data_IF_241229685643
#
_entry.id   IF_241229685643
#
_cell.length_a   1.000
_cell.length_b   1.000
_cell.length_c   1.000
_cell.angle_alpha   90.00
_cell.angle_beta   90.00
_cell.angle_gamma   90.00
#
_symmetry.space_group_name_H-M   'P 1'
#
loop_
_entity.id
_entity.type
_entity.pdbx_description
1 polymer ?
#
# COMPACT_ATOMS: atom_id res chain seq x y z
N UNK A 1 6.27 2.10 -3.11
CA UNK A 1 5.34 2.96 -2.69
C UNK A 1 6.33 3.93 -1.73
N UNK A 2 7.43 3.81 -1.59
CA UNK A 2 8.01 5.11 -1.18
C UNK A 2 8.84 5.97 -2.18
N UNK A 3 8.53 5.45 -3.31
CA UNK A 3 8.80 6.31 -4.53
C UNK A 3 7.81 7.19 -4.82
N UNK A 4 6.30 6.94 -4.54
CA UNK A 4 5.53 8.13 -4.65
C UNK A 4 5.93 8.84 -3.65
N UNK A 5 6.20 8.85 -2.24
CA UNK A 5 6.34 9.96 -1.41
C UNK A 5 7.15 10.77 -1.87
N UNK A 6 8.47 10.21 -3.05
CA UNK A 6 9.41 11.16 -3.39
C UNK A 6 8.85 12.06 -4.57
N UNK A 7 7.86 11.48 -5.28
CA UNK A 7 7.01 12.41 -6.83
C UNK A 7 6.07 13.25 -5.97
N UNK A 8 5.57 13.03 -5.04
CA UNK A 8 4.58 14.50 -4.18
C UNK A 8 5.77 14.91 -4.23
N UNK A 9 6.93 15.09 -3.50
CA UNK A 9 7.61 16.26 -2.99
C UNK A 9 8.40 17.00 -4.16
N UNK A 10 9.09 16.06 -5.33
CA UNK A 10 9.54 16.30 -5.91
C UNK A 10 9.19 16.20 -7.67
N UNK A 11 8.29 15.49 -7.81
CA UNK A 11 7.76 15.84 -8.84
C UNK A 11 6.79 16.52 -9.45
N UNK A 12 6.25 16.72 -10.75
CA UNK A 12 5.47 17.54 -11.90
C UNK A 12 4.34 17.63 -10.68
N UNK A 13 4.13 19.19 -10.35
CA UNK A 13 2.90 19.35 -9.49
C UNK A 13 1.64 19.19 -10.50
N UNK A 14 1.76 19.14 -11.45
CA UNK A 14 0.32 19.32 -12.20
C UNK A 14 0.09 18.51 -12.34
N UNK A 15 1.10 17.50 -12.27
CA UNK A 15 0.61 15.52 -12.12
C UNK A 15 -0.01 14.93 -11.12
N UNK A 16 0.08 15.91 -9.54
CA UNK A 16 -0.30 15.77 -8.48
C UNK A 16 -1.25 14.67 -8.42
N UNK A 17 -2.63 14.96 -8.80
CA UNK A 17 -3.45 14.22 -8.93
C UNK A 17 -3.21 12.63 -8.80
N UNK A 18 -2.07 12.42 -10.40
CA UNK A 18 -2.29 11.29 -11.08
C UNK A 18 -1.73 10.42 -10.08
N UNK A 19 -0.47 10.74 -9.22
CA UNK A 19 0.32 10.42 -8.05
C UNK A 19 -0.65 10.11 -6.97
N UNK A 20 -1.83 10.70 -7.12
CA UNK A 20 -3.06 10.47 -5.81
C UNK A 20 -3.66 9.02 -6.35
N UNK A 21 -4.19 9.04 -7.62
CA UNK A 21 -4.81 7.68 -7.97
C UNK A 21 -3.66 6.69 -7.94
N UNK A 22 -2.09 6.83 -8.83
CA UNK A 22 -1.40 5.61 -8.39
C UNK A 22 -1.38 5.20 -6.96
N UNK A 23 -1.38 6.00 -6.29
CA UNK A 23 -1.15 5.36 -4.05
C UNK A 23 -2.59 4.59 -4.18
N UNK A 24 -3.50 5.13 -4.53
CA UNK A 24 -5.36 4.57 -4.06
C UNK A 24 -4.74 3.34 -5.01
N UNK A 25 -4.47 2.90 -6.05
CA UNK A 25 -4.55 1.70 -6.82
C UNK A 25 -3.18 1.12 -6.58
N UNK A 26 -1.83 1.29 -5.79
CA UNK A 26 -1.23 0.56 -5.44
C UNK A 26 -1.75 0.00 -4.13
N UNK A 27 -2.17 0.67 -3.03
CA UNK A 27 -2.60 0.06 -1.73
C UNK A 27 -3.63 -0.84 -2.13
N UNK A 28 -4.65 -0.17 -3.19
CA UNK A 28 -5.92 -1.57 -3.28
C UNK A 28 -5.03 -2.89 -4.67
N UNK A 29 -4.26 -2.74 -4.88
CA UNK A 29 -3.65 -3.85 -5.32
C UNK A 29 -2.26 -4.84 -4.29
N UNK A 30 -2.31 -4.26 -3.37
CA UNK A 30 -1.48 -4.62 -2.28
C UNK A 30 -2.49 -5.23 -1.20
N UNK A 31 -3.27 -4.90 -0.86
CA UNK A 31 -4.32 -5.76 -0.20
C UNK A 31 -5.08 -7.04 -1.16
N UNK A 32 -5.91 -6.52 -2.53
CA UNK A 32 -6.07 -7.77 -3.01
C UNK A 32 -4.72 -8.93 -3.15
N UNK A 33 -3.85 -8.64 -3.19
CA UNK A 33 -2.67 -9.29 -3.23
C UNK A 33 -2.28 -10.64 -2.22
N UNK A 34 -3.02 -9.36 -0.95
CA UNK A 34 -3.00 -10.46 0.49
C UNK A 34 -3.86 -11.06 0.89
N UNK A 35 -5.03 -10.58 0.10
CA UNK A 35 -6.06 -11.47 0.19
C UNK A 35 -5.90 -12.92 -0.30
N UNK A 36 -5.33 -12.62 -1.65
CA UNK A 36 -4.98 -14.18 -2.29
C UNK A 36 -4.20 -15.00 -1.61
N UNK A 37 -2.74 -14.23 -0.78
CA UNK A 37 -2.11 -15.55 0.03
C UNK A 37 -3.12 -15.76 1.10
N UNK A 38 -4.00 -14.86 1.41
CA UNK A 38 -4.66 -15.16 3.15
C UNK A 38 -4.99 -16.90 2.73
N UNK A 39 -5.72 -16.52 1.49
CA UNK A 39 -6.96 -17.55 0.71
C UNK A 39 -5.73 -19.46 0.45
N UNK A 40 -4.12 -18.64 0.16
CA UNK A 40 -3.63 -20.42 0.34
C UNK A 40 -2.95 -20.51 1.88
N UNK A 41 -2.95 -19.40 3.03
CA UNK A 41 -3.16 -19.29 3.88
C UNK A 41 -3.08 -20.60 4.91
N UNK A 42 -4.89 -21.02 4.53
CA UNK A 42 -5.69 -21.19 5.27
C UNK A 42 -5.10 -22.75 4.64
N UNK A 43 -5.59 -23.43 3.98
CA UNK A 43 -5.15 -24.82 3.14
C UNK A 43 -3.44 -25.21 3.79
N UNK A 44 -2.48 -24.39 3.98
CA UNK A 44 -1.16 -24.12 4.29
C UNK A 44 -1.28 -25.55 5.96
N UNK A 45 -0.48 -26.13 5.21
CA UNK A 45 -0.18 -27.68 6.38
C UNK A 45 0.69 -27.22 7.27
N UNK A 46 1.87 -26.54 7.57
CA UNK A 46 3.08 -26.23 8.07
C UNK A 46 2.40 -24.46 9.00
N UNK A 47 2.20 -24.75 10.41
CA UNK A 47 1.55 -23.89 10.78
C UNK A 47 2.48 -22.13 11.42
N UNK A 48 3.73 -22.79 11.46
CA UNK A 48 4.70 -22.25 11.93
C UNK A 48 4.83 -21.10 10.71
N UNK A 49 5.15 -21.70 9.61
CA UNK A 49 5.26 -20.82 7.88
C UNK A 49 4.19 -19.77 8.06
N UNK A 50 2.41 -20.49 7.94
CA UNK A 50 1.54 -19.97 7.60
C UNK A 50 1.27 -18.81 8.36
N UNK A 51 1.45 -18.82 10.06
CA UNK A 51 1.87 -17.60 10.89
C UNK A 51 2.38 -16.62 10.45
N UNK A 52 3.64 -16.85 10.14
CA UNK A 52 4.79 -15.80 9.82
C UNK A 52 4.34 -15.20 8.27
N UNK A 53 3.79 -15.80 7.43
CA UNK A 53 3.45 -15.41 6.54
C UNK A 53 2.34 -14.22 6.48
N UNK A 54 1.44 -14.45 7.17
CA UNK A 54 0.19 -13.89 7.88
C UNK A 54 0.74 -12.59 8.51
N UNK A 55 1.72 -12.92 9.40
CA UNK A 55 2.07 -11.85 9.96
C UNK A 55 2.82 -10.51 8.73
N UNK A 56 3.75 -11.17 8.20
CA UNK A 56 4.44 -10.30 7.34
C UNK A 56 3.53 -9.19 6.40
N UNK A 57 2.07 -10.10 6.03
CA UNK A 57 1.20 -9.73 5.34
C UNK A 57 0.23 -8.87 5.95
N UNK A 58 0.47 -8.92 7.50
CA UNK A 58 -0.33 -7.63 7.94
C UNK A 58 0.45 -6.35 7.87
N UNK A 59 1.89 -6.48 8.43
CA UNK A 59 3.13 -6.04 8.57
C UNK A 59 2.62 -5.15 7.11
N UNK A 60 3.11 -5.53 5.71
CA UNK A 60 2.77 -5.13 4.69
C UNK A 60 1.22 -3.76 4.46
N UNK A 61 0.26 -4.79 4.66
CA UNK A 61 -1.13 -3.63 4.71
C UNK A 61 -1.14 -2.48 5.43
N UNK A 62 -0.28 -2.83 7.08
CA UNK A 62 -0.10 -1.67 7.95
C UNK A 62 0.74 -0.26 6.89
N UNK A 63 1.88 -0.66 6.73
CA UNK A 63 2.75 -0.17 6.04
C UNK A 63 2.76 0.62 4.71
N UNK A 64 1.92 0.19 3.86
CA UNK A 64 0.91 0.27 2.70
C UNK A 64 -0.04 1.39 2.96
N UNK A 65 -0.78 1.18 3.89
CA UNK A 65 -2.20 1.86 4.19
C UNK A 65 -1.44 3.28 4.89
N UNK A 66 -0.85 3.02 5.72
CA UNK A 66 0.58 4.33 6.30
C UNK A 66 0.87 5.52 5.43
N UNK A 67 1.50 4.97 4.28
CA UNK A 67 2.10 5.69 3.27
C UNK A 67 0.96 6.21 2.44
N UNK A 68 0.11 5.29 1.95
CA UNK A 68 -0.81 5.71 1.36
C UNK A 68 -1.84 7.38 1.96
N UNK A 69 -1.71 6.89 3.16
CA UNK A 69 -2.62 8.07 4.05
C UNK A 69 -1.82 9.24 4.04
N UNK A 70 -0.39 9.25 4.42
CA UNK A 70 0.66 9.99 4.39
C UNK A 70 0.59 11.17 2.82
N UNK A 71 0.76 10.16 2.24
CA UNK A 71 0.54 10.84 0.41
C UNK A 71 -0.32 11.29 0.10
N UNK A 72 -1.74 10.90 0.74
CA UNK A 72 -2.96 11.68 0.23
C UNK A 72 -3.39 13.17 1.09
N UNK A 73 -2.84 12.46 2.65
CA UNK A 73 -2.92 14.33 3.04
C UNK A 73 -2.23 15.47 2.63
N UNK A 74 -0.77 14.94 2.00
CA UNK A 74 0.23 16.02 1.13
C UNK A 74 -0.50 16.62 0.14
N UNK A 75 -1.31 15.27 -0.80
CA UNK A 75 -2.08 15.76 -1.74
C UNK A 75 -3.56 16.35 -1.97
N UNK A 76 -4.12 16.58 -0.42
CA UNK A 76 -5.51 17.29 0.04
C UNK A 76 -4.60 18.51 0.07
N UNK A 77 -3.74 18.97 1.31
CA UNK A 77 -3.10 19.92 1.52
C UNK A 77 -2.89 20.98 0.55
N UNK A 78 -2.57 20.39 -0.86
CA UNK A 78 -2.04 20.95 -1.61
C UNK A 78 -3.12 21.59 -3.20
N UNK A 79 -4.32 21.10 -2.97
CA UNK A 79 -5.53 20.95 -3.73
C UNK A 79 -6.64 22.13 -3.11
N UNK A 80 -6.61 22.29 -1.91
CA UNK A 80 -7.52 22.51 -1.07
C UNK A 80 -6.97 23.97 -0.88
#
# INVERSE_FOLDING_TARGET
>A
MKELEFLVDNGNQNAITDIGVGTLMLCTGLEGAILNVKVNLMSLENKDLAKKYADSCAEMLKQGKEIRDKILNKIHSAIE
#
